data_IF_613627678925
#
_entry.id   IF_613627678925
#
_cell.length_a   1.000
_cell.length_b   1.000
_cell.length_c   1.000
_cell.angle_alpha   90.00
_cell.angle_beta   90.00
_cell.angle_gamma   90.00
#
_symmetry.space_group_name_H-M   'P 1'
#
loop_
_entity.id
_entity.type
_entity.pdbx_description
1 polymer ?
#
# COMPACT_ATOMS: atom_id res chain seq x y z
N UNK A 1 -3.49 -28.15 20.16
CA UNK A 1 -2.43 -27.86 19.87
C UNK A 1 -2.50 -25.97 20.30
N UNK A 2 -1.29 -25.85 21.04
CA UNK A 2 -0.99 -24.36 21.40
C UNK A 2 -0.93 -23.30 19.82
N UNK A 3 -1.54 -21.89 19.91
CA UNK A 3 -1.52 -21.28 19.07
C UNK A 3 -0.07 -21.17 18.54
N UNK A 4 1.23 -20.96 19.49
CA UNK A 4 2.72 -20.72 19.26
C UNK A 4 2.85 -22.27 18.09
N UNK A 5 2.23 -23.19 19.02
CA UNK A 5 2.86 -24.51 17.92
C UNK A 5 2.45 -24.40 16.40
N UNK A 6 1.33 -24.13 16.52
CA UNK A 6 0.65 -24.33 15.05
C UNK A 6 1.20 -22.86 14.84
N UNK A 7 1.83 -21.87 14.68
CA UNK A 7 2.13 -20.74 14.25
C UNK A 7 3.58 -21.57 13.95
N UNK A 8 4.35 -21.74 14.60
CA UNK A 8 6.01 -22.74 14.00
C UNK A 8 6.06 -23.59 13.38
N UNK A 9 4.88 -24.93 12.92
CA UNK A 9 4.53 -25.37 12.10
C UNK A 9 4.29 -24.69 10.91
N UNK A 10 3.64 -23.76 10.80
CA UNK A 10 3.36 -23.06 9.69
C UNK A 10 4.05 -22.31 8.76
N UNK A 11 5.37 -21.72 9.49
CA UNK A 11 6.48 -21.35 9.23
C UNK A 11 7.63 -21.94 9.00
N UNK A 12 7.77 -23.16 9.50
CA UNK A 12 8.43 -24.27 9.31
C UNK A 12 8.44 -25.05 7.59
N UNK A 13 7.16 -25.21 7.22
CA UNK A 13 6.69 -25.52 6.31
C UNK A 13 6.74 -24.20 5.11
N UNK A 14 6.65 -23.29 5.41
CA UNK A 14 6.60 -21.77 4.42
C UNK A 14 8.56 -22.12 4.25
N UNK A 15 9.05 -22.05 5.43
CA UNK A 15 10.20 -22.12 5.32
C UNK A 15 11.14 -22.84 3.92
N UNK A 16 10.69 -24.21 4.52
CA UNK A 16 10.92 -25.11 3.47
C UNK A 16 10.60 -24.90 2.00
N UNK A 17 9.53 -24.53 1.74
CA UNK A 17 8.69 -23.92 0.45
C UNK A 17 9.88 -23.08 -0.25
N UNK A 18 9.91 -21.97 0.50
CA UNK A 18 10.91 -20.95 0.50
C UNK A 18 11.93 -20.90 0.12
N UNK A 19 12.52 -22.13 0.69
CA UNK A 19 14.23 -22.43 -0.13
C UNK A 19 14.17 -23.27 -1.41
N UNK A 20 13.19 -23.96 -1.55
CA UNK A 20 13.08 -24.62 -2.77
C UNK A 20 12.58 -23.95 -3.79
N UNK A 21 11.76 -22.94 -3.53
CA UNK A 21 10.90 -22.02 -4.80
C UNK A 21 10.95 -20.38 -4.03
N UNK A 22 12.30 -19.91 -4.24
CA UNK A 22 12.62 -18.41 -3.77
C UNK A 22 11.70 -17.36 -4.18
N UNK A 23 11.02 -17.78 -5.75
CA UNK A 23 9.67 -16.60 -6.51
C UNK A 23 8.05 -16.85 -5.45
N UNK A 24 8.05 -18.04 -4.67
CA UNK A 24 7.09 -17.71 -4.38
C UNK A 24 7.15 -17.22 -2.48
N UNK A 25 8.08 -16.82 -2.74
CA UNK A 25 7.94 -15.93 -0.80
C UNK A 25 7.89 -14.58 -1.70
N UNK A 26 7.97 -13.80 -2.93
CA UNK A 26 7.82 -12.69 -3.23
C UNK A 26 5.85 -12.39 -3.47
N UNK A 27 5.79 -11.11 -2.36
CA UNK A 27 4.16 -10.94 -2.29
C UNK A 27 4.43 -9.30 -3.02
N UNK A 28 3.08 -8.89 -3.45
CA UNK A 28 2.81 -7.64 -3.82
C UNK A 28 1.78 -7.40 -2.36
N UNK A 29 1.70 -6.47 -1.88
CA UNK A 29 0.98 -6.39 -0.69
C UNK A 29 0.27 -4.84 -1.50
N UNK A 30 -1.13 -4.84 -1.01
CA UNK A 30 -1.71 -3.72 -1.56
C UNK A 30 -3.29 -2.87 -0.51
N UNK A 31 -2.91 -1.74 -0.18
CA UNK A 31 -3.85 -1.32 -0.12
C UNK A 31 -4.77 0.20 -1.02
N UNK A 32 -6.23 -0.15 -0.87
CA UNK A 32 -6.88 0.99 -1.94
C UNK A 32 -8.22 1.82 -1.13
N UNK A 33 -8.67 3.39 -1.23
CA UNK A 33 -9.30 3.83 -1.13
C UNK A 33 -9.82 5.11 -2.21
N UNK A 34 -10.92 4.88 -2.07
CA UNK A 34 -11.52 6.12 -2.33
C UNK A 34 -11.62 7.50 -2.14
N UNK A 35 -11.79 8.38 -2.59
CA UNK A 35 -11.54 9.38 -2.24
C UNK A 35 -13.47 10.67 -2.44
N UNK A 36 -13.74 10.71 -0.85
CA UNK A 36 -14.62 11.86 -0.81
C UNK A 36 -13.78 12.85 -0.92
N UNK A 37 -14.49 13.58 -2.01
CA UNK A 37 -14.61 15.12 -2.17
C UNK A 37 -14.84 15.89 -1.36
N UNK A 38 -16.30 15.60 -1.05
CA UNK A 38 -17.15 16.77 -0.49
C UNK A 38 -16.85 16.82 1.26
N UNK A 39 -16.37 15.91 1.75
CA UNK A 39 -15.27 15.75 2.86
C UNK A 39 -14.42 16.04 2.97
N UNK A 40 -13.48 15.92 1.94
CA UNK A 40 -11.59 15.97 1.81
C UNK A 40 -11.46 14.62 2.55
N UNK A 41 -12.13 13.77 2.66
CA UNK A 41 -11.61 12.33 3.36
C UNK A 41 -11.10 11.15 2.08
N UNK A 42 -10.82 10.15 2.74
CA UNK A 42 -11.05 9.04 2.16
C UNK A 42 -11.14 7.57 2.90
N UNK A 43 -11.75 7.07 2.39
CA UNK A 43 -12.83 5.33 2.84
C UNK A 43 -11.84 4.54 2.32
N UNK A 44 -11.75 3.89 3.12
CA UNK A 44 -9.76 2.53 2.81
C UNK A 44 -10.60 1.62 2.73
N UNK A 45 -11.15 0.64 1.45
CA UNK A 45 -11.75 -0.36 0.92
C UNK A 45 -11.87 -1.50 1.88
N UNK A 46 -10.77 -1.79 2.51
CA UNK A 46 -11.18 -3.12 3.58
C UNK A 46 -10.57 -1.87 5.14
N UNK A 47 -11.75 -1.59 5.62
CA UNK A 47 -11.49 -0.78 6.92
C UNK A 47 -11.36 -1.84 8.02
N UNK A 48 -11.47 -3.33 7.85
CA UNK A 48 -10.70 -4.26 8.68
C UNK A 48 -9.31 -4.01 9.00
N UNK A 49 -8.58 -3.34 8.33
CA UNK A 49 -7.20 -2.99 8.48
C UNK A 49 -6.73 -2.30 9.39
N UNK A 50 -7.42 -2.05 10.17
CA UNK A 50 -7.41 -0.75 10.88
C UNK A 50 -6.84 -1.45 12.34
N UNK A 51 -7.49 -2.51 13.01
CA UNK A 51 -7.52 -3.46 14.05
C UNK A 51 -7.72 -4.43 13.96
N UNK A 52 -7.72 -5.88 14.80
CA UNK A 52 -6.06 -5.73 15.08
C UNK A 52 -5.14 -6.59 14.18
N UNK A 53 -3.94 -6.02 13.98
CA UNK A 53 -3.09 -6.32 12.94
C UNK A 53 -2.73 -7.71 13.31
N UNK A 54 -2.24 -8.32 12.90
CA UNK A 54 -1.59 -9.82 12.62
C UNK A 54 -0.46 -10.11 11.30
N UNK A 55 -0.31 -11.81 11.26
CA UNK A 55 0.95 -12.09 10.48
C UNK A 55 0.17 -12.20 8.90
N UNK A 56 1.04 -11.78 7.80
CA UNK A 56 0.34 -12.00 6.69
C UNK A 56 0.60 -13.75 6.54
N UNK A 57 -0.52 -14.07 5.55
CA UNK A 57 -0.20 -16.11 5.40
C UNK A 57 1.00 -16.13 4.92
N UNK A 58 1.79 -15.02 4.10
CA UNK A 58 2.75 -15.58 3.62
C UNK A 58 4.10 -15.73 4.57
N UNK A 59 3.82 -15.00 6.14
CA UNK A 59 4.22 -15.23 6.88
C UNK A 59 4.08 -15.67 7.84
N UNK A 60 3.32 -17.02 7.60
CA UNK A 60 2.64 -17.41 9.21
C UNK A 60 1.18 -17.72 9.38
N UNK A 61 0.94 -16.44 9.27
CA UNK A 61 -0.08 -15.87 9.69
C UNK A 61 -1.72 -16.74 9.50
N UNK A 62 -3.14 -16.58 9.79
CA UNK A 62 -3.75 -17.11 9.11
C UNK A 62 -5.14 -16.59 8.38
N UNK A 63 -4.49 -14.95 8.41
CA UNK A 63 -5.29 -14.10 7.50
C UNK A 63 -6.42 -13.80 8.13
N UNK A 64 -6.83 -13.75 9.61
CA UNK A 64 -7.52 -13.52 10.39
C UNK A 64 -7.81 -11.97 10.56
N UNK A 65 -6.53 -11.02 10.52
CA UNK A 65 -6.30 -10.15 11.01
C UNK A 65 -5.19 -9.10 9.54
N UNK A 66 -5.28 -8.21 9.86
CA UNK A 66 -4.70 -7.08 8.49
C UNK A 66 -3.12 -7.07 8.56
N UNK A 67 -2.50 -7.02 7.52
CA UNK A 67 -0.81 -7.03 8.02
C UNK A 67 -0.41 -6.13 8.30
N UNK A 68 0.32 -5.67 9.11
CA UNK A 68 0.97 -4.22 9.38
C UNK A 68 1.26 -3.31 8.51
N UNK A 69 1.77 -3.95 6.85
CA UNK A 69 2.49 -3.83 5.71
C UNK A 69 1.34 -3.36 5.33
N UNK A 70 0.02 -3.41 5.05
CA UNK A 70 -1.00 -3.73 4.71
C UNK A 70 -1.92 -1.94 5.05
N UNK A 71 -1.26 -1.88 6.12
CA UNK A 71 -1.80 -1.35 7.40
C UNK A 71 -1.07 0.34 7.09
N UNK A 72 -0.04 0.09 6.81
CA UNK A 72 0.92 1.10 6.40
C UNK A 72 1.01 1.77 4.65
N UNK A 73 0.35 1.05 4.08
CA UNK A 73 -0.25 1.27 2.46
C UNK A 73 -1.20 1.80 2.77
N UNK A 74 -2.35 2.00 3.97
CA UNK A 74 -3.48 2.39 4.16
C UNK A 74 -3.38 3.37 4.45
N UNK A 75 -2.30 3.97 5.28
CA UNK A 75 -2.15 5.32 5.56
C UNK A 75 -1.06 5.74 4.60
N UNK A 76 -0.14 5.58 3.99
CA UNK A 76 0.00 6.27 2.33
C UNK A 76 -1.22 6.80 1.78
N UNK A 77 -2.65 5.53 1.86
CA UNK A 77 -3.36 5.76 0.76
C UNK A 77 -4.33 7.17 1.05
N UNK A 78 -4.20 6.63 2.40
CA UNK A 78 -5.34 8.05 3.31
C UNK A 78 -4.80 9.33 2.99
N UNK A 79 -3.33 9.67 3.40
CA UNK A 79 -2.23 10.82 3.34
C UNK A 79 -2.91 10.80 2.08
N UNK A 80 -2.22 10.44 1.01
CA UNK A 80 -2.41 11.19 -0.22
C UNK A 80 -3.62 11.26 -1.00
N UNK A 81 -4.77 10.62 -0.91
CA UNK A 81 -6.04 10.77 -1.10
C UNK A 81 -6.39 12.19 -0.96
N UNK A 82 -6.32 12.72 0.49
CA UNK A 82 -6.76 13.53 1.51
C UNK A 82 -5.93 14.75 0.58
N UNK A 83 -4.84 14.75 0.50
CA UNK A 83 -4.03 16.01 -0.08
C UNK A 83 -4.57 16.42 -1.58
N UNK A 84 -4.46 14.89 -2.48
CA UNK A 84 -5.17 15.31 -3.87
C UNK A 84 -6.70 15.79 -3.72
N UNK A 85 -7.37 15.32 -2.78
CA UNK A 85 -8.67 16.31 -2.81
C UNK A 85 -8.15 17.59 -2.52
N UNK A 86 -7.91 17.56 -1.72
CA UNK A 86 -7.40 19.59 -1.15
C UNK A 86 -6.63 20.23 -2.30
N UNK A 87 -5.37 19.90 -2.68
CA UNK A 87 -4.71 20.49 -3.76
C UNK A 87 -5.79 20.33 -5.18
N UNK A 88 -6.65 19.50 -5.09
CA UNK A 88 -7.54 19.66 -6.89
C UNK A 88 -8.57 20.63 -6.57
N UNK A 89 -9.51 20.72 -4.86
CA UNK A 89 -9.88 22.13 -4.58
C UNK A 89 -9.39 23.42 -4.95
N UNK A 90 -8.27 23.10 -3.96
CA UNK A 90 -7.19 24.53 -4.19
C UNK A 90 -6.92 24.90 -5.64
N UNK A 91 -6.72 24.16 -6.80
CA UNK A 91 -6.88 24.13 -8.20
C UNK A 91 -7.79 24.30 -8.88
N UNK A 92 -8.82 24.31 -8.37
CA UNK A 92 -10.60 24.67 -8.78
C UNK A 92 -10.54 23.56 -10.07
N UNK A 93 -9.91 22.84 -9.70
CA UNK A 93 -9.94 21.62 -10.95
C UNK A 93 -11.74 20.78 -10.40
N UNK A 94 -12.18 20.08 -12.04
CA UNK A 94 -13.37 19.48 -12.30
C UNK A 94 -12.92 17.73 -11.51
N UNK A 95 -12.70 18.09 -10.73
CA UNK A 95 -12.44 16.36 -10.13
C UNK A 95 -13.77 15.70 -9.65
N UNK A 96 -14.37 15.10 -10.45
CA UNK A 96 -15.48 13.75 -10.22
C UNK A 96 -14.76 12.96 -9.39
N UNK A 97 -14.44 12.54 -9.58
CA UNK A 97 -14.19 11.18 -8.48
C UNK A 97 -12.44 10.40 -8.57
N UNK A 98 -12.03 9.64 -7.76
CA UNK A 98 -10.38 9.83 -7.37
C UNK A 98 -11.19 8.43 -6.44
N UNK A 99 -9.82 7.25 -7.31
CA UNK A 99 -9.30 6.13 -5.95
C UNK A 99 -7.62 6.47 -6.06
N UNK A 100 -7.41 6.05 -4.79
CA UNK A 100 -5.92 6.00 -4.82
C UNK A 100 -5.21 4.47 -4.06
N UNK A 101 -4.20 3.61 -4.87
CA UNK A 101 -3.89 2.46 -4.72
C UNK A 101 -2.19 2.63 -4.30
N UNK A 102 -2.11 1.84 -3.04
CA UNK A 102 -0.80 1.90 -3.00
C UNK A 102 -0.08 0.09 -2.96
N UNK A 103 0.76 -0.24 -3.41
CA UNK A 103 1.44 -1.62 -3.77
C UNK A 103 2.79 -1.68 -2.99
N UNK A 104 3.23 -2.45 -2.29
CA UNK A 104 4.34 -2.81 -2.17
C UNK A 104 4.92 -4.13 -2.23
N UNK A 105 5.78 -4.72 -2.70
CA UNK A 105 6.57 -5.74 -3.32
C UNK A 105 7.33 -6.39 -1.91
N UNK A 106 7.27 -7.12 -1.66
CA UNK A 106 7.89 -7.79 -0.42
C UNK A 106 8.24 -9.60 -0.26
N UNK A 107 9.70 -9.56 -0.25
CA UNK A 107 10.29 -10.84 -0.17
C UNK A 107 10.12 -11.82 1.24
N UNK A 108 9.43 -12.35 1.65
CA UNK A 108 9.27 -13.19 2.73
C UNK A 108 10.29 -14.11 3.26
N UNK A 109 11.45 -14.48 2.30
CA UNK A 109 12.46 -14.88 2.88
C UNK A 109 13.24 -14.04 3.37
N UNK A 110 13.63 -12.72 3.37
CA UNK A 110 14.12 -12.25 4.64
C UNK A 110 13.73 -12.03 5.81
N UNK A 111 12.68 -11.50 6.00
CA UNK A 111 11.85 -11.64 7.16
C UNK A 111 11.53 -12.89 7.95
N UNK A 112 11.45 -14.00 7.44
CA UNK A 112 11.62 -15.38 8.29
C UNK A 112 12.81 -15.99 8.12
N UNK A 113 14.08 -15.32 7.91
CA UNK A 113 15.21 -15.10 7.55
C UNK A 113 15.87 -16.85 7.27
N UNK A 114 14.87 -16.89 5.92
CA UNK A 114 15.41 -18.12 5.46
C UNK A 114 16.57 -17.70 4.07
N UNK A 115 16.53 -16.79 3.87
CA UNK A 115 18.16 -15.85 3.02
C UNK A 115 18.04 -14.74 4.02
N UNK A 116 19.93 -14.66 4.22
CA UNK A 116 20.02 -13.17 4.63
C UNK A 116 20.62 -12.23 3.91
N UNK A 117 20.85 -12.85 2.64
CA UNK A 117 20.88 -11.99 1.42
C UNK A 117 19.35 -11.37 1.16
N UNK A 118 18.02 -11.44 1.15
CA UNK A 118 16.80 -11.46 0.91
C UNK A 118 16.68 -9.95 1.61
N UNK A 119 16.05 -8.76 1.09
CA UNK A 119 16.01 -7.82 1.98
C UNK A 119 14.74 -7.75 2.69
N UNK A 120 14.35 -7.59 4.19
CA UNK A 120 13.54 -7.46 4.80
C UNK A 120 12.35 -6.48 5.13
N UNK A 121 12.86 -5.32 4.27
CA UNK A 121 11.36 -4.24 3.87
C UNK A 121 11.12 -4.78 2.70
N UNK A 122 10.34 -3.89 2.22
CA UNK A 122 9.62 -3.61 0.56
C UNK A 122 10.69 -3.30 -0.31
N UNK A 123 10.40 -3.92 -1.54
CA UNK A 123 11.64 -3.86 -2.40
C UNK A 123 11.48 -3.07 -3.16
N UNK A 124 10.20 -2.45 -3.59
CA UNK A 124 9.40 -1.17 -4.68
C UNK A 124 8.19 -1.09 -3.93
N UNK A 125 7.56 0.21 -4.09
CA UNK A 125 6.34 0.85 -3.40
C UNK A 125 5.88 1.36 -4.65
N UNK A 126 4.48 1.57 -4.93
CA UNK A 126 3.60 2.26 -6.20
C UNK A 126 2.61 2.90 -5.55
N UNK A 127 2.19 4.00 -5.59
CA UNK A 127 1.01 5.01 -5.46
C UNK A 127 0.45 5.21 -6.96
N UNK A 128 -0.37 4.89 -6.97
CA UNK A 128 -1.70 4.64 -8.68
C UNK A 128 -2.65 5.66 -8.19
N UNK A 129 -2.92 6.49 -8.91
CA UNK A 129 -4.42 7.44 -8.72
C UNK A 129 -4.58 7.32 -10.00
N UNK A 130 -6.34 6.75 -9.76
CA UNK A 130 -7.00 6.82 -11.05
C UNK A 130 -8.14 7.65 -10.52
N UNK A 131 -8.15 8.82 -11.52
CA UNK A 131 -8.63 10.03 -11.96
C UNK A 131 -10.08 9.89 -12.73
N UNK A 132 -10.86 10.29 -12.22
CA UNK A 132 -12.40 10.77 -13.52
C UNK A 132 -12.05 12.45 -13.38
N UNK A 133 -11.17 13.17 -14.27
CA UNK A 133 -11.15 14.37 -14.56
C UNK A 133 -10.56 15.10 -15.85
N UNK A 134 -11.42 16.07 -16.14
CA UNK A 134 -11.24 16.28 -17.80
C UNK A 134 -10.45 17.70 -17.65
N UNK A 135 -9.09 17.62 -17.90
CA UNK A 135 -8.41 18.91 -17.59
C UNK A 135 -7.11 18.72 -18.32
N UNK A 136 -6.51 19.90 -18.97
CA UNK A 136 -5.42 20.14 -19.77
C UNK A 136 -4.23 18.87 -19.08
N UNK A 137 -3.45 18.51 -19.68
CA UNK A 137 -2.17 17.48 -19.18
C UNK A 137 -1.42 18.22 -18.28
N UNK A 138 -1.08 19.69 -19.02
CA UNK A 138 -0.48 20.19 -17.69
C UNK A 138 -1.16 20.64 -16.32
N UNK A 139 -2.07 20.88 -16.18
CA UNK A 139 -3.30 20.57 -15.12
C UNK A 139 -3.20 19.48 -14.09
N UNK A 140 -3.16 18.33 -14.45
CA UNK A 140 -3.31 16.69 -13.92
C UNK A 140 -1.46 16.81 -13.69
N UNK A 141 -0.69 16.95 -14.38
CA UNK A 141 0.84 16.64 -13.78
C UNK A 141 0.49 17.52 -12.44
N UNK A 142 0.60 18.74 -12.83
CA UNK A 142 0.84 20.08 -11.30
C UNK A 142 -0.24 19.76 -10.47
N UNK A 143 -1.39 18.86 -10.67
CA UNK A 143 -1.93 18.06 -9.50
C UNK A 143 -1.39 17.26 -8.88
N UNK A 144 -0.28 16.07 -9.30
CA UNK A 144 0.28 14.85 -9.03
C UNK A 144 1.41 16.00 -8.58
N UNK A 145 2.51 16.98 -8.86
CA UNK A 145 3.13 17.18 -8.49
C UNK A 145 3.15 18.08 -7.07
N UNK A 146 2.20 18.60 -6.78
CA UNK A 146 1.65 18.98 -5.51
C UNK A 146 0.80 18.29 -4.53
N UNK A 147 0.53 17.03 -4.76
CA UNK A 147 0.07 16.22 -4.02
C UNK A 147 1.00 15.46 -3.85
N UNK A 148 2.04 14.96 -4.39
CA UNK A 148 3.49 14.30 -4.10
C UNK A 148 4.43 15.46 -3.01
N UNK A 149 3.94 16.51 -3.32
CA UNK A 149 4.94 17.50 -2.36
C UNK A 149 4.10 17.63 -1.18
N UNK A 150 3.04 17.47 -0.74
CA UNK A 150 2.40 17.73 0.12
C UNK A 150 1.91 16.71 1.18
N UNK A 151 2.11 16.11 0.52
CA UNK A 151 1.85 14.18 1.27
C UNK A 151 2.57 14.01 2.26
N UNK A 152 2.30 14.42 3.10
CA UNK A 152 3.27 13.98 4.89
C UNK A 152 3.99 12.69 4.51
N UNK A 153 2.88 11.37 4.70
CA UNK A 153 3.36 10.45 4.66
C UNK A 153 4.34 9.64 3.23
N UNK A 154 3.71 10.54 1.99
CA UNK A 154 4.85 10.16 1.00
C UNK A 154 6.05 11.15 1.23
N UNK A 155 6.39 11.99 1.64
CA UNK A 155 7.36 12.75 1.70
C UNK A 155 8.33 11.83 2.99
N UNK A 156 7.59 11.38 4.00
CA UNK A 156 8.80 10.38 5.49
C UNK A 156 9.05 8.90 4.42
N UNK A 157 8.12 8.30 3.64
CA UNK A 157 8.94 6.83 2.95
C UNK A 157 9.90 7.40 1.80
N UNK A 158 10.12 8.50 1.66
CA UNK A 158 10.79 8.78 0.69
C UNK A 158 10.69 8.53 -1.09
N UNK A 159 12.34 8.47 -1.45
CA UNK A 159 12.49 8.02 -3.49
C UNK A 159 11.41 6.72 -3.55
N UNK A 160 11.53 5.89 -2.50
CA UNK A 160 10.97 4.27 -2.51
C UNK A 160 9.89 4.58 -3.45
N UNK A 161 8.73 5.03 -3.42
CA UNK A 161 7.65 5.28 -3.78
C UNK A 161 7.43 5.68 -5.30
N UNK A 162 7.21 4.91 -6.30
CA UNK A 162 7.10 5.29 -7.40
C UNK A 162 5.48 5.71 -8.09
N UNK A 163 5.16 6.86 -8.30
CA UNK A 163 3.82 7.10 -8.67
C UNK A 163 3.62 7.12 -10.09
N UNK A 164 2.13 6.44 -10.47
CA UNK A 164 1.37 6.30 -11.67
C UNK A 164 -0.09 6.96 -11.50
N UNK A 165 -0.25 7.47 -12.53
CA UNK A 165 -1.79 8.30 -13.13
C UNK A 165 -2.38 7.86 -13.98
N UNK A 166 -3.80 7.36 -13.90
CA UNK A 166 -5.00 6.50 -14.70
C UNK A 166 -5.66 7.50 -14.92
N UNK A 167 -6.35 7.96 -16.20
CA UNK A 167 -7.46 8.40 -16.38
C UNK A 167 -8.64 7.76 -16.94
N UNK A 168 -9.70 7.72 -15.98
CA UNK A 168 -10.67 6.75 -15.87
C UNK A 168 -12.15 7.49 -17.41
#
# INVERSE_FOLDING_TARGET
MSKIAALKAAQANLKEHYRTNPEAARQTLAAEGRVDLDNLAVEITRPEFLNPAGLHPSGGGDGTFACPVEIMLAGLVSCAGVTLAAVATSMKLPLRAATVRAEGDLDFRGTLAVDRAAPVGLTAMRLVFTLDLEAPQESIDKLIELTHRYCVVHRTLGEAVQVEVKLG
#
